data_IF_482685098068
#
_entry.id   IF_482685098068
#
_cell.length_a   1.000
_cell.length_b   1.000
_cell.length_c   1.000
_cell.angle_alpha   90.00
_cell.angle_beta   90.00
_cell.angle_gamma   90.00
#
_symmetry.space_group_name_H-M   'P 1'
#
loop_
_entity.id
_entity.type
_entity.pdbx_description
1 polymer ?
#
# COMPACT_ATOMS: atom_id res chain seq x y z
N UNK A 1 33.07 -53.08 -54.62
CA UNK A 1 32.45 -51.78 -54.50
C UNK A 1 32.47 -52.19 -52.63
N UNK A 2 33.18 -51.26 -52.01
CA UNK A 2 33.49 -51.04 -50.38
C UNK A 2 32.56 -49.66 -49.97
N UNK A 3 31.29 -49.51 -49.37
CA UNK A 3 30.86 -48.08 -48.81
C UNK A 3 31.19 -48.07 -47.09
N UNK A 4 31.77 -47.06 -47.46
CA UNK A 4 32.53 -46.14 -46.06
C UNK A 4 31.22 -45.74 -45.35
N UNK A 5 30.90 -46.38 -43.79
CA UNK A 5 29.81 -45.99 -43.30
C UNK A 5 30.99 -44.66 -42.21
N UNK A 6 30.47 -43.37 -42.35
CA UNK A 6 31.00 -42.28 -41.50
C UNK A 6 29.98 -42.37 -40.61
N UNK A 7 30.65 -42.40 -39.39
CA UNK A 7 29.95 -42.28 -38.26
C UNK A 7 30.09 -40.85 -37.23
N UNK A 8 29.11 -39.75 -37.90
CA UNK A 8 28.99 -38.67 -37.02
C UNK A 8 28.67 -38.40 -35.67
N UNK A 9 29.86 -38.61 -34.68
CA UNK A 9 29.85 -38.45 -33.29
C UNK A 9 29.49 -36.53 -33.19
N UNK A 10 27.94 -36.58 -32.90
CA UNK A 10 27.73 -35.18 -32.16
C UNK A 10 27.80 -35.09 -30.65
N UNK A 11 28.89 -34.33 -30.86
CA UNK A 11 29.33 -33.85 -29.21
C UNK A 11 27.98 -32.98 -28.55
N UNK A 12 27.42 -33.51 -28.19
CA UNK A 12 26.35 -32.48 -26.94
C UNK A 12 27.46 -31.75 -25.75
N UNK A 13 27.46 -30.37 -25.83
CA UNK A 13 27.78 -29.86 -24.77
C UNK A 13 27.17 -29.09 -24.19
N UNK A 14 26.64 -29.72 -23.40
CA UNK A 14 25.50 -29.23 -22.02
C UNK A 14 26.41 -27.99 -21.62
N UNK A 15 25.96 -27.04 -21.47
CA UNK A 15 26.50 -25.23 -21.11
C UNK A 15 25.24 -25.26 -20.10
N UNK A 16 25.35 -26.13 -18.96
CA UNK A 16 25.38 -25.85 -17.20
C UNK A 16 25.20 -24.35 -17.12
N UNK A 17 24.63 -23.40 -17.51
CA UNK A 17 24.35 -22.15 -17.07
C UNK A 17 24.00 -22.39 -15.60
N UNK A 18 24.78 -22.51 -14.71
CA UNK A 18 24.31 -21.91 -13.22
C UNK A 18 23.98 -19.95 -13.02
N UNK A 19 22.70 -20.11 -13.35
CA UNK A 19 22.05 -18.68 -13.03
C UNK A 19 22.15 -18.40 -11.72
N UNK A 20 22.74 -17.45 -11.41
CA UNK A 20 23.76 -16.32 -10.16
C UNK A 20 21.82 -15.93 -9.45
N UNK A 21 21.48 -16.88 -9.00
CA UNK A 21 19.98 -16.94 -7.93
C UNK A 21 21.12 -16.02 -6.53
N UNK A 22 22.12 -15.86 -6.76
CA UNK A 22 22.92 -14.94 -5.44
C UNK A 22 23.05 -13.61 -6.11
N UNK A 23 23.34 -13.30 -7.19
CA UNK A 23 22.88 -12.09 -7.70
C UNK A 23 21.55 -11.37 -7.85
N UNK A 24 20.72 -11.97 -8.43
CA UNK A 24 19.19 -11.44 -8.35
C UNK A 24 18.81 -10.98 -7.05
N UNK A 25 18.93 -11.71 -5.92
CA UNK A 25 18.35 -12.01 -4.59
C UNK A 25 19.27 -10.38 -4.00
N UNK A 26 20.24 -9.94 -3.95
CA UNK A 26 20.85 -8.86 -3.84
C UNK A 26 20.72 -7.52 -4.87
N UNK A 27 19.92 -7.94 -5.96
CA UNK A 27 19.45 -6.33 -7.07
C UNK A 27 18.21 -6.32 -6.32
N UNK A 28 17.08 -7.24 -6.25
CA UNK A 28 15.56 -7.13 -5.45
C UNK A 28 16.02 -6.10 -4.19
N UNK A 29 16.94 -6.87 -2.85
CA UNK A 29 16.91 -6.65 -2.10
C UNK A 29 17.48 -4.57 -2.04
N UNK A 30 18.24 -4.46 -3.47
CA UNK A 30 18.19 -3.16 -3.07
C UNK A 30 17.73 -2.06 -3.66
N UNK A 31 16.91 -2.89 -4.77
CA UNK A 31 15.37 -2.17 -5.54
C UNK A 31 14.74 -1.56 -4.22
N UNK A 32 14.18 -2.73 -3.51
CA UNK A 32 13.79 -2.14 -2.37
C UNK A 32 13.58 -1.26 -1.55
N UNK A 33 15.21 -1.22 -1.00
CA UNK A 33 15.61 0.16 -0.15
C UNK A 33 15.47 0.96 -0.90
N UNK A 34 15.97 1.45 -2.25
CA UNK A 34 16.21 2.32 -2.82
C UNK A 34 14.21 3.25 -3.06
N UNK A 35 13.31 2.16 -3.32
CA UNK A 35 12.09 2.49 -3.70
C UNK A 35 11.72 2.85 -2.07
N UNK A 36 11.79 1.99 -0.96
CA UNK A 36 11.59 2.86 0.38
C UNK A 36 12.50 4.19 0.79
N UNK A 37 13.58 4.23 0.53
CA UNK A 37 14.11 5.53 0.46
C UNK A 37 13.50 6.94 -0.12
N UNK A 38 13.02 6.54 -1.28
CA UNK A 38 11.71 7.78 -2.45
C UNK A 38 10.83 7.43 -1.66
N UNK A 39 9.71 7.24 -1.04
CA UNK A 39 8.70 6.49 -0.51
C UNK A 39 8.57 7.83 0.59
N UNK A 40 9.87 7.23 1.46
CA UNK A 40 9.70 8.42 2.94
C UNK A 40 10.08 9.51 2.60
N UNK A 41 11.08 9.87 1.46
CA UNK A 41 11.49 11.60 0.66
C UNK A 41 10.04 11.94 0.47
N UNK A 42 9.39 11.45 -0.29
CA UNK A 42 7.91 11.65 -0.82
C UNK A 42 6.67 11.87 0.68
N UNK A 43 6.82 11.37 1.53
CA UNK A 43 5.69 11.47 2.65
C UNK A 43 6.37 12.49 3.20
N UNK A 44 7.69 12.76 3.61
CA UNK A 44 8.08 14.10 4.49
C UNK A 44 7.98 15.34 3.53
N UNK A 45 8.18 15.34 2.08
CA UNK A 45 8.25 16.18 1.36
C UNK A 45 6.30 16.99 1.53
N UNK A 46 5.36 15.63 1.06
CA UNK A 46 3.75 16.24 1.07
C UNK A 46 4.03 16.88 2.63
N UNK A 47 3.88 16.27 3.73
CA UNK A 47 3.61 16.52 5.22
C UNK A 47 4.32 17.84 4.98
N UNK A 48 5.79 18.48 4.92
CA UNK A 48 6.15 19.70 5.28
C UNK A 48 5.50 20.29 4.28
N UNK A 49 4.63 20.34 3.20
CA UNK A 49 3.70 21.45 2.22
C UNK A 49 2.64 21.22 2.85
N UNK A 50 1.58 20.27 3.21
CA UNK A 50 0.44 20.59 3.12
C UNK A 50 -0.52 22.08 3.32
N UNK A 51 -0.03 22.56 4.12
CA UNK A 51 -0.63 24.30 4.10
C UNK A 51 -0.56 24.92 2.34
N UNK A 52 -0.16 24.20 1.56
CA UNK A 52 0.64 24.92 -0.17
C UNK A 52 -0.64 24.15 -0.94
N UNK A 53 -1.31 22.92 -0.26
CA UNK A 53 -2.08 21.93 -0.80
C UNK A 53 -3.66 22.58 -1.10
N UNK A 54 -4.66 22.46 -2.47
CA UNK A 54 -6.32 22.83 -2.22
C UNK A 54 -6.69 21.56 -1.18
N UNK A 55 -7.76 21.79 -0.34
CA UNK A 55 -8.12 20.70 0.49
C UNK A 55 -9.62 20.08 0.07
N UNK A 56 -9.96 19.31 0.33
CA UNK A 56 -11.51 18.59 -0.08
C UNK A 56 -11.64 17.97 1.08
N UNK A 57 -12.96 18.38 1.24
CA UNK A 57 -13.15 17.37 2.55
C UNK A 57 -14.81 16.75 2.25
N UNK A 58 -14.92 15.27 2.99
CA UNK A 58 -16.11 14.62 2.49
C UNK A 58 -16.39 13.80 3.35
N UNK A 59 -18.35 13.66 4.14
CA UNK A 59 -18.32 12.20 4.95
C UNK A 59 -18.18 11.10 4.56
N UNK A 60 -17.76 10.41 4.90
CA UNK A 60 -17.69 8.84 4.60
C UNK A 60 -19.02 8.07 5.43
N UNK A 61 -19.47 7.30 4.36
CA UNK A 61 -20.86 6.08 5.64
C UNK A 61 -20.90 4.46 4.90
N UNK A 62 -21.23 4.11 5.50
CA UNK A 62 -20.94 2.56 5.63
C UNK A 62 -19.24 2.05 6.06
N UNK A 63 -18.99 2.86 6.18
CA UNK A 63 -17.17 2.29 6.21
C UNK A 63 -17.01 2.22 8.22
N UNK A 64 -17.49 2.69 9.01
CA UNK A 64 -18.12 2.14 9.95
C UNK A 64 -19.35 2.52 10.83
N UNK A 65 -19.28 1.99 12.28
CA UNK A 65 -20.78 2.35 13.25
C UNK A 65 -20.92 4.04 12.97
N UNK A 66 -20.56 4.70 13.16
CA UNK A 66 -20.73 6.05 13.90
C UNK A 66 -20.15 6.94 12.59
N UNK A 67 -19.98 6.40 11.50
CA UNK A 67 -19.82 7.42 10.16
C UNK A 67 -18.04 7.56 10.56
N UNK A 68 -17.75 8.31 9.27
CA UNK A 68 -16.47 8.81 9.25
C UNK A 68 -16.03 10.12 8.45
N UNK A 69 -15.03 11.06 8.31
CA UNK A 69 -14.44 11.97 7.24
C UNK A 69 -13.18 11.72 6.33
N UNK A 70 -13.50 11.98 5.44
CA UNK A 70 -12.19 12.29 4.48
C UNK A 70 -11.93 13.53 4.26
N UNK A 71 -10.19 13.88 4.02
CA UNK A 71 -9.51 15.11 4.08
C UNK A 71 -8.51 14.56 2.77
N UNK A 72 -8.71 15.81 1.25
CA UNK A 72 -7.98 15.02 0.58
C UNK A 72 -7.17 16.53 0.14
N UNK A 73 -5.58 16.34 0.28
CA UNK A 73 -5.18 17.22 -0.50
C UNK A 73 -4.47 17.16 -1.78
N UNK A 74 -4.64 18.26 -2.36
CA UNK A 74 -5.08 18.24 -4.00
C UNK A 74 -3.17 19.13 -4.33
N UNK A 75 -2.41 18.99 -5.66
CA UNK A 75 -1.73 19.59 -5.86
C UNK A 75 -1.91 19.95 -7.31
N UNK A 76 -2.29 20.94 -7.13
CA UNK A 76 -3.45 21.66 -8.52
C UNK A 76 -5.09 20.42 -8.64
N UNK A 77 -4.68 19.49 -9.56
CA UNK A 77 -5.81 18.62 -9.94
C UNK A 77 -5.53 17.21 -9.27
N UNK A 78 -4.02 16.78 -8.58
CA UNK A 78 -3.28 15.84 -8.33
C UNK A 78 -3.40 15.65 -6.87
N UNK A 79 -4.15 14.48 -6.84
CA UNK A 79 -4.26 14.02 -5.29
C UNK A 79 -2.86 13.51 -4.89
N UNK A 80 -2.26 14.48 -3.55
CA UNK A 80 -0.81 13.75 -2.75
C UNK A 80 -0.93 13.12 -1.87
N UNK A 81 -2.06 13.44 -0.98
CA UNK A 81 -2.69 12.65 0.27
C UNK A 81 -4.14 12.37 0.77
N UNK A 82 -4.71 11.49 1.21
CA UNK A 82 -6.05 11.35 1.98
C UNK A 82 -5.82 11.07 2.85
N UNK A 83 -6.54 11.58 4.45
CA UNK A 83 -6.52 11.13 5.58
C UNK A 83 -8.17 10.96 5.32
N UNK A 84 -7.91 9.98 6.28
CA UNK A 84 -9.31 9.16 6.80
C UNK A 84 -9.48 9.28 8.06
N UNK A 85 -10.36 8.99 8.70
CA UNK A 85 -10.96 9.26 10.31
C UNK A 85 -12.59 8.45 10.62
N UNK A 86 -12.45 6.80 10.71
CA UNK A 86 -13.91 6.50 10.97
C UNK A 86 -13.83 6.00 12.37
N UNK A 87 -15.19 6.38 13.03
CA UNK A 87 -15.55 6.54 14.18
C UNK A 87 -16.29 5.46 14.38
N UNK A 88 -16.01 4.60 15.72
CA UNK A 88 -16.83 3.54 15.87
C UNK A 88 -17.02 3.46 17.23
N UNK A 89 -18.20 2.90 17.98
CA UNK A 89 -18.19 2.66 19.55
C UNK A 89 -16.86 2.85 20.73
N UNK A 90 -16.00 1.42 20.06
CA UNK A 90 -15.10 1.04 21.45
C UNK A 90 -13.52 1.57 20.11
N UNK A 91 -13.68 1.88 19.33
CA UNK A 91 -12.36 2.30 18.26
C UNK A 91 -12.55 3.30 17.68
N UNK A 92 -11.68 4.00 17.27
CA UNK A 92 -11.54 4.72 16.18
C UNK A 92 -10.00 3.92 15.09
N UNK A 93 -10.08 4.53 13.49
CA UNK A 93 -9.11 4.18 13.02
C UNK A 93 -8.81 5.44 11.86
N UNK A 94 -7.61 5.86 12.00
CA UNK A 94 -6.98 7.31 11.16
C UNK A 94 -6.20 6.46 10.12
N UNK A 95 -6.12 6.64 8.88
CA UNK A 95 -5.76 6.20 7.52
C UNK A 95 -5.31 7.16 7.35
N UNK A 96 -3.98 7.19 6.90
CA UNK A 96 -3.38 8.12 5.25
C UNK A 96 -2.56 7.45 4.15
N UNK A 97 -3.15 7.86 3.18
CA UNK A 97 -2.54 7.47 1.76
C UNK A 97 -1.89 8.73 1.26
N UNK A 98 -0.83 8.11 0.58
CA UNK A 98 -0.07 8.84 0.03
C UNK A 98 0.19 8.37 -1.05
N UNK A 99 0.24 9.49 -2.51
CA UNK A 99 0.01 9.00 -3.62
C UNK A 99 1.54 10.05 -4.18
N UNK A 100 2.15 9.20 -5.50
CA UNK A 100 3.29 10.19 -6.27
C UNK A 100 2.51 9.20 -7.93
N UNK A 101 2.84 10.29 -8.70
CA UNK A 101 1.82 10.23 -10.30
C UNK A 101 0.71 9.02 -10.27
N UNK A 102 -0.43 9.84 -9.09
CA UNK A 102 -1.46 9.46 -9.29
C UNK A 102 -1.46 7.61 -8.67
N UNK A 103 -0.33 7.14 -8.52
CA UNK A 103 -0.23 5.58 -7.76
C UNK A 103 -0.01 5.77 -6.30
N UNK A 104 -0.55 4.98 -5.62
CA UNK A 104 -0.86 4.79 -3.80
C UNK A 104 0.88 4.51 -3.80
N UNK A 105 1.54 4.81 -2.88
CA UNK A 105 3.15 4.66 -2.24
C UNK A 105 3.16 4.34 -0.88
N UNK A 106 2.20 4.67 -0.09
CA UNK A 106 2.25 4.17 1.48
C UNK A 106 1.42 4.93 2.14
N UNK A 107 0.62 3.91 2.95
CA UNK A 107 -0.60 3.90 4.12
C UNK A 107 -0.14 3.80 5.22
N UNK A 108 -0.45 4.75 6.05
CA UNK A 108 0.08 4.62 7.88
C UNK A 108 -1.74 4.73 7.99
N UNK A 109 -1.81 3.75 9.24
CA UNK A 109 -3.09 2.98 9.96
C UNK A 109 -2.59 3.49 11.24
N UNK A 110 -3.60 4.32 12.19
CA UNK A 110 -3.41 3.96 13.56
C UNK A 110 -4.87 3.67 14.06
N UNK A 111 -4.87 2.94 14.46
CA UNK A 111 -6.02 2.23 15.68
C UNK A 111 -6.18 3.02 17.08
N UNK A 112 -6.79 3.56 17.45
CA UNK A 112 -7.35 3.77 19.03
C UNK A 112 -8.22 3.16 19.58
N UNK A 113 -8.28 2.43 20.26
CA UNK A 113 -8.99 1.54 21.05
C UNK A 113 -9.36 2.18 22.37
N UNK A 114 -10.56 2.13 22.84
CA UNK A 114 -10.98 2.59 24.37
C UNK A 114 -11.52 2.12 24.86
N UNK A 115 -11.69 2.34 26.35
CA UNK A 115 -12.51 1.45 27.80
C UNK A 115 -13.26 1.89 27.34
N UNK A 116 -14.65 1.24 28.19
CA UNK A 116 -15.99 1.33 28.42
C UNK A 116 -16.30 2.21 29.73
N UNK A 117 -16.74 3.23 29.57
CA UNK A 117 -17.19 4.26 28.72
C UNK A 117 -16.16 4.78 28.07
N UNK A 118 -16.68 4.72 26.73
CA UNK A 118 -15.66 5.70 25.32
C UNK A 118 -14.93 6.61 25.85
N UNK A 119 -14.34 7.57 26.68
CA UNK A 119 -13.68 8.36 27.44
C UNK A 119 -12.20 8.25 27.43
N UNK A 120 -11.56 7.29 26.98
CA UNK A 120 -10.01 7.26 27.59
C UNK A 120 -9.41 6.07 26.35
N UNK A 121 -8.34 6.40 25.40
CA UNK A 121 -7.87 5.77 24.71
C UNK A 121 -6.90 4.70 25.52
N UNK A 122 -6.88 3.66 25.81
CA UNK A 122 -6.19 2.92 26.18
C UNK A 122 -5.29 2.27 25.50
N UNK A 123 -5.52 1.64 24.20
CA UNK A 123 -4.12 1.27 23.49
C UNK A 123 -4.35 1.87 22.10
N UNK A 124 -3.42 2.44 21.77
CA UNK A 124 -3.05 2.17 20.22
C UNK A 124 -2.15 1.59 19.57
N UNK A 125 -2.50 1.63 18.13
CA UNK A 125 -1.53 -0.02 17.30
C UNK A 125 -1.08 0.76 15.78
N UNK A 126 -0.23 1.13 15.87
CA UNK A 126 0.07 1.13 14.25
C UNK A 126 1.10 0.65 13.25
N UNK A 127 0.50 0.81 12.08
CA UNK A 127 0.84 -0.06 11.01
C UNK A 127 1.23 0.88 9.81
N UNK A 128 2.60 0.27 9.11
CA UNK A 128 3.16 0.74 7.34
C UNK A 128 3.05 -0.25 6.63
N UNK A 129 2.30 0.60 5.41
CA UNK A 129 2.35 -0.39 4.27
C UNK A 129 3.04 0.87 3.13
N UNK A 130 3.82 -0.10 2.72
CA UNK A 130 4.97 0.82 1.22
C UNK A 130 4.49 -0.10 0.22
N UNK A 131 4.13 0.83 -1.20
CA UNK A 131 3.54 -0.17 -2.58
C UNK A 131 4.46 0.55 -3.67
N UNK A 132 4.92 -0.45 -4.44
CA UNK A 132 5.71 0.07 -5.42
C UNK A 132 4.71 -0.45 -7.04
N UNK A 133 4.20 0.30 -7.47
CA UNK A 133 3.70 0.07 -9.01
C UNK A 133 2.70 -1.03 -8.27
N UNK A 134 2.01 -0.72 -7.80
CA UNK A 134 0.77 -1.74 -7.17
C UNK A 134 1.06 -2.96 -6.55
N UNK A 135 2.48 -3.25 -6.62
CA UNK A 135 3.03 -3.81 -5.47
C UNK A 135 3.11 -3.57 -4.07
N UNK A 136 2.22 -4.50 -3.23
CA UNK A 136 2.90 -4.23 -1.28
C UNK A 136 4.16 -4.85 -1.16
N UNK A 137 5.26 -4.00 -1.55
CA UNK A 137 6.98 -4.19 -1.52
C UNK A 137 6.96 -4.67 0.67
N UNK A 138 6.47 -3.55 1.29
CA UNK A 138 6.70 -3.66 2.78
C UNK A 138 5.62 -3.48 3.35
N UNK A 139 5.32 -4.36 4.44
CA UNK A 139 4.56 -4.01 5.53
C UNK A 139 5.27 -3.92 7.24
N UNK A 140 5.32 -3.04 7.73
CA UNK A 140 5.20 -3.28 9.21
C UNK A 140 4.30 -3.20 9.82
N UNK A 141 4.12 -4.14 10.89
CA UNK A 141 3.03 -4.37 11.88
C UNK A 141 2.68 -4.05 13.04
N UNK A 142 1.31 -3.36 13.74
CA UNK A 142 1.35 -3.14 14.85
C UNK A 142 2.52 -2.95 16.42
N UNK A 143 3.67 -3.68 16.01
CA UNK A 143 4.59 -4.35 16.77
C UNK A 143 6.15 -4.03 16.28
N UNK A 144 5.55 -2.76 15.55
CA UNK A 144 7.12 -2.28 14.56
C UNK A 144 7.72 -3.69 13.49
N UNK A 145 7.51 -4.78 13.47
CA UNK A 145 7.85 -5.57 12.89
C UNK A 145 7.35 -5.97 11.70
N UNK A 146 8.22 -6.48 10.83
CA UNK A 146 8.49 -6.16 9.43
C UNK A 146 7.67 -7.64 9.22
N UNK A 147 6.55 -8.11 8.50
CA UNK A 147 5.77 -8.80 8.31
C UNK A 147 6.29 -9.57 6.86
N UNK A 148 6.61 -10.60 6.60
CA UNK A 148 6.78 -11.66 6.04
C UNK A 148 6.15 -11.98 4.39
N UNK A 149 7.03 -11.35 3.33
CA UNK A 149 5.85 -11.71 2.13
C UNK A 149 4.88 -12.75 1.85
N UNK A 150 5.46 -14.29 2.27
CA UNK A 150 4.51 -15.25 2.11
C UNK A 150 3.33 -15.49 3.23
N UNK A 151 3.59 -14.06 4.33
CA UNK A 151 2.37 -14.39 5.29
C UNK A 151 1.12 -14.02 4.85
N UNK A 152 -0.17 -15.04 5.05
CA UNK A 152 -1.19 -14.92 4.37
C UNK A 152 -2.01 -13.85 3.75
N UNK A 153 -1.97 -12.90 5.35
CA UNK A 153 -2.66 -11.42 5.00
C UNK A 153 -2.15 -10.25 4.34
N UNK A 154 -0.84 -10.88 3.49
CA UNK A 154 0.15 -9.97 2.77
C UNK A 154 -0.82 -10.37 1.41
N UNK A 155 -1.27 -10.98 0.48
CA UNK A 155 -2.04 -10.54 -0.31
C UNK A 155 -3.37 -9.68 -0.20
N UNK A 156 -3.86 -10.08 0.65
CA UNK A 156 -4.90 -9.75 1.29
C UNK A 156 -4.89 -8.24 1.85
N UNK A 157 -4.19 -7.83 2.26
CA UNK A 157 -3.62 -6.18 2.69
C UNK A 157 -3.54 -5.87 1.20
N UNK A 158 -2.69 -6.03 0.77
CA UNK A 158 -2.25 -5.56 -0.64
C UNK A 158 -3.95 -4.94 -1.66
N UNK A 159 -4.72 -6.24 -1.78
CA UNK A 159 -5.54 -5.89 -2.67
C UNK A 159 -7.02 -4.91 -1.45
N UNK A 160 -7.00 -4.97 -0.37
CA UNK A 160 -7.63 -4.24 0.06
C UNK A 160 -7.16 -2.80 -0.08
N UNK A 161 -5.90 -2.24 0.59
CA UNK A 161 -5.47 -0.69 0.07
C UNK A 161 -5.63 -0.61 -1.29
N UNK A 162 -5.38 -1.10 -2.27
CA UNK A 162 -5.40 -0.85 -3.82
C UNK A 162 -7.00 -0.31 -4.10
N UNK A 163 -8.20 -1.48 -3.34
CA UNK A 163 -9.31 -1.37 -3.78
C UNK A 163 -9.95 0.08 -3.07
N UNK A 164 -9.62 0.28 -2.08
CA UNK A 164 -9.73 1.33 -1.19
C UNK A 164 -9.00 2.62 -1.28
N UNK A 165 -7.77 2.42 -1.57
CA UNK A 165 -7.41 4.10 -2.29
C UNK A 165 -7.99 4.64 -3.67
N UNK A 166 -8.32 3.39 -4.59
CA UNK A 166 -9.57 3.15 -5.70
C UNK A 166 -10.87 4.12 -5.12
N UNK A 167 -11.14 3.34 -5.25
CA UNK A 167 -12.96 4.35 -4.46
C UNK A 167 -12.62 5.54 -3.16
N UNK A 168 -11.82 5.78 -2.32
CA UNK A 168 -11.35 6.74 -2.38
C UNK A 168 -11.04 7.96 -3.07
N UNK A 169 -9.98 8.21 -4.19
CA UNK A 169 -9.57 8.59 -4.82
C UNK A 169 -10.85 8.79 -5.99
N UNK A 170 -11.85 8.05 -6.38
CA UNK A 170 -12.76 8.38 -7.19
C UNK A 170 -13.89 9.46 -6.33
N UNK A 171 -14.09 8.72 -5.31
CA UNK A 171 -14.74 9.74 -4.41
C UNK A 171 -14.40 11.53 -4.31
N UNK A 172 -13.20 11.45 -4.27
CA UNK A 172 -12.58 12.60 -4.08
C UNK A 172 -12.99 13.70 -5.02
N UNK A 173 -12.99 12.97 -6.50
CA UNK A 173 -13.38 13.63 -7.91
C UNK A 173 -14.77 13.55 -8.06
N UNK A 174 -15.82 12.78 -6.98
CA UNK A 174 -17.21 12.89 -7.36
C UNK A 174 -17.39 14.46 -7.38
N UNK A 175 -18.90 15.06 -7.75
CA UNK A 175 -19.42 16.05 -7.15
C UNK A 175 -20.09 15.85 -5.79
N UNK A 176 -19.97 14.96 -5.31
CA UNK A 176 -21.12 13.84 -4.55
C UNK A 176 -20.13 14.89 -2.91
N UNK A 177 -21.07 15.13 -1.90
CA UNK A 177 -20.34 15.45 -0.53
C UNK A 177 -19.64 14.13 0.24
N UNK A 178 -20.81 12.92 -0.36
CA UNK A 178 -20.27 11.76 0.69
C UNK A 178 -19.85 10.56 -0.16
N UNK A 179 -19.04 9.87 0.55
CA UNK A 179 -18.48 8.56 0.05
C UNK A 179 -19.37 7.65 0.83
N UNK A 180 -19.79 6.49 -0.23
CA UNK A 180 -20.12 5.28 0.28
C UNK A 180 -19.84 3.93 0.26
N UNK A 181 -19.39 3.50 1.57
CA UNK A 181 -18.42 2.06 1.69
C UNK A 181 -19.28 0.57 0.34
N UNK A 182 -18.71 0.72 -0.30
CA UNK A 182 -19.24 -0.66 -1.04
C UNK A 182 -20.06 -1.58 -0.33
N UNK A 183 -21.44 -2.29 -1.10
CA UNK A 183 -22.26 -2.70 -0.28
C UNK A 183 -21.47 -4.36 0.09
N UNK A 184 -21.62 -4.89 1.22
CA UNK A 184 -20.90 -6.03 1.38
C UNK A 184 -22.34 -7.12 1.16
N UNK A 185 -21.09 -7.74 -0.22
CA UNK A 185 -21.95 -9.31 -0.44
C UNK A 185 -21.86 -10.26 0.73
N UNK A 186 -23.40 -10.40 0.98
CA UNK A 186 -23.75 -11.46 2.45
C UNK A 186 -23.96 -13.05 1.66
#
# INVERSE_FOLDING_TARGET
>A
MKRALIITVVLLVVLSGGANVAGMASAVSSQEKDSISQIRQRYAAINKNLTKYKVVKKELSGFSTEGGELTAYLDGATIVKIAVMNNGETNSFYEEFYYSNEKLIFVYRKQEIYNEPMNKVVRTKESRFYFNDGELIRWIDENGKQVASRHSKYPESRVHYLALSKLLTAGVRSQEPMIEAPERNS
#
